data_IF_455580375188
#
_entry.id   IF_455580375188
#
_cell.length_a   1.000
_cell.length_b   1.000
_cell.length_c   1.000
_cell.angle_alpha   90.00
_cell.angle_beta   90.00
_cell.angle_gamma   90.00
#
_symmetry.space_group_name_H-M   'P 1'
#
loop_
_entity.id
_entity.type
_entity.pdbx_description
1 polymer ?
#
# COMPACT_ATOMS: atom_id res chain seq x y z
N UNK A 1 12.77 2.20 15.40
CA UNK A 1 12.04 3.21 14.85
C UNK A 1 10.39 2.86 14.60
N UNK A 2 9.41 3.60 15.00
CA UNK A 2 8.67 3.40 13.89
C UNK A 2 8.33 3.65 12.43
N UNK A 3 8.50 2.40 11.65
CA UNK A 3 8.15 2.46 10.48
C UNK A 3 6.97 2.32 9.74
N UNK A 4 6.32 3.47 8.67
CA UNK A 4 4.92 2.90 7.91
C UNK A 4 5.67 2.71 6.65
N UNK A 5 5.10 1.21 6.23
CA UNK A 5 5.36 0.59 5.25
C UNK A 5 3.72 0.89 4.31
N UNK A 6 4.21 1.01 3.58
CA UNK A 6 3.50 1.20 1.78
C UNK A 6 3.56 0.55 0.85
N UNK A 7 2.50 -0.48 0.87
CA UNK A 7 2.28 -1.61 -0.21
C UNK A 7 1.30 -1.45 -1.00
N UNK A 8 0.99 -1.71 -2.52
CA UNK A 8 -0.17 -2.31 -2.68
C UNK A 8 -0.41 -3.63 -2.76
N UNK A 9 0.97 -4.44 -2.59
CA UNK A 9 1.28 -5.73 -2.18
C UNK A 9 1.08 -6.32 -1.02
N UNK A 10 0.10 -7.30 -0.24
CA UNK A 10 -0.01 -7.14 1.22
C UNK A 10 -0.43 -8.65 1.52
N UNK A 11 0.12 -9.88 2.25
CA UNK A 11 -1.09 -10.56 2.48
C UNK A 11 -2.19 -10.25 3.08
N UNK A 12 -3.64 -10.73 2.55
CA UNK A 12 -4.90 -10.47 3.25
C UNK A 12 -5.99 -11.71 3.77
N UNK A 13 -6.78 -11.44 4.82
CA UNK A 13 -7.20 -12.45 5.26
C UNK A 13 -7.85 -13.56 4.44
N UNK A 14 -7.99 -12.90 3.42
CA UNK A 14 -8.98 -13.75 2.19
C UNK A 14 -7.77 -14.13 0.91
N UNK A 15 -6.54 -13.16 0.94
CA UNK A 15 -5.46 -14.24 0.59
C UNK A 15 -3.86 -13.99 0.82
N UNK A 16 -3.85 -15.32 1.46
CA UNK A 16 -2.91 -15.14 2.31
C UNK A 16 -1.50 -15.35 1.70
N UNK A 17 -1.28 -15.52 0.07
CA UNK A 17 -0.27 -15.39 -0.70
C UNK A 17 0.05 -14.12 -1.43
N UNK A 18 -1.02 -12.95 -1.22
CA UNK A 18 -0.44 -12.37 -2.00
C UNK A 18 0.09 -11.47 -1.15
N UNK A 19 1.74 -11.14 -1.92
CA UNK A 19 2.30 -9.99 -1.18
C UNK A 19 3.49 -10.38 -0.49
N UNK A 20 3.81 -11.42 -0.51
CA UNK A 20 4.53 -12.33 0.80
C UNK A 20 6.04 -12.17 0.91
N UNK A 21 6.64 -11.10 -0.16
CA UNK A 21 7.94 -11.19 0.09
C UNK A 21 7.50 -9.78 0.72
N UNK A 22 6.46 -8.71 0.70
CA UNK A 22 6.38 -7.12 1.74
C UNK A 22 6.50 -8.24 3.20
N UNK A 23 5.60 -9.30 3.30
CA UNK A 23 5.74 -9.60 5.07
C UNK A 23 6.64 -9.69 5.22
N UNK A 24 7.31 -10.10 4.75
CA UNK A 24 8.67 -10.84 5.44
C UNK A 24 9.83 -9.96 5.84
N UNK A 25 9.74 -8.61 4.43
CA UNK A 25 10.66 -7.60 5.31
C UNK A 25 10.03 -7.13 6.40
N UNK A 26 8.65 -6.73 6.45
CA UNK A 26 8.11 -6.32 7.43
C UNK A 26 8.48 -7.42 8.96
N UNK A 27 8.44 -8.63 8.54
CA UNK A 27 8.57 -9.48 10.04
C UNK A 27 10.07 -9.35 10.20
N UNK A 28 11.00 -9.25 9.03
CA UNK A 28 12.02 -8.76 9.53
C UNK A 28 12.67 -7.58 10.31
N UNK A 29 12.54 -6.82 9.95
CA UNK A 29 12.19 -5.44 10.36
C UNK A 29 11.66 -5.31 11.55
N UNK A 30 10.47 -5.90 11.60
CA UNK A 30 10.10 -6.28 13.65
C UNK A 30 10.79 -6.88 14.49
N UNK A 31 11.66 -8.33 13.84
CA UNK A 31 12.44 -8.96 14.56
C UNK A 31 13.62 -8.11 15.16
N UNK A 32 13.95 -7.53 14.04
CA UNK A 32 15.32 -6.37 14.37
C UNK A 32 14.90 -5.20 15.50
N UNK A 33 13.38 -4.86 16.11
CA UNK A 33 13.20 -4.45 17.19
C UNK A 33 12.39 -3.04 16.45
N UNK A 34 12.10 -2.97 15.32
CA UNK A 34 11.24 -1.73 14.80
C UNK A 34 10.37 -1.78 15.32
N UNK A 35 8.98 -0.83 15.11
CA UNK A 35 7.48 -0.59 15.21
C UNK A 35 7.20 -0.88 14.06
N UNK A 36 6.33 -1.40 13.47
CA UNK A 36 6.01 -0.88 11.96
C UNK A 36 4.59 -1.40 11.97
N UNK A 37 3.85 -0.21 10.99
CA UNK A 37 2.30 -0.65 10.78
C UNK A 37 2.21 -0.63 9.13
N UNK A 38 1.30 -1.59 8.68
CA UNK A 38 1.42 -1.35 7.12
C UNK A 38 -0.07 -0.37 6.45
N UNK A 39 0.53 0.38 5.35
CA UNK A 39 -0.86 0.32 5.07
C UNK A 39 -1.02 -0.33 3.12
N UNK A 40 -1.67 -0.90 3.05
CA UNK A 40 -2.24 -1.45 1.85
C UNK A 40 -3.32 -0.98 1.78
N UNK A 41 -3.53 0.22 0.05
CA UNK A 41 -4.17 0.45 -0.38
C UNK A 41 -5.06 -0.79 -1.07
N UNK A 42 -5.96 -0.56 -1.55
CA UNK A 42 -6.42 -2.20 -2.33
C UNK A 42 -7.94 -0.77 -2.88
N UNK A 43 -7.87 -1.36 -4.55
CA UNK A 43 -8.74 -0.96 -5.85
C UNK A 43 -10.35 -0.84 -4.83
N UNK A 44 -11.12 -0.24 -5.37
CA UNK A 44 -12.56 -0.62 -4.81
C UNK A 44 -12.99 -1.40 -6.17
N UNK A 45 -13.82 -2.52 -5.62
CA UNK A 45 -14.09 -3.20 -6.86
C UNK A 45 -15.08 -4.29 -6.33
N UNK A 46 -16.18 -4.70 -7.37
CA UNK A 46 -16.79 -6.12 -7.30
C UNK A 46 -16.10 -7.34 -7.44
N UNK A 47 -16.78 -8.25 -6.73
CA UNK A 47 -16.40 -9.83 -6.54
C UNK A 47 -16.19 -10.30 -8.03
N UNK A 48 -16.96 -10.05 -9.22
CA UNK A 48 -17.09 -10.96 -10.23
C UNK A 48 -15.45 -10.11 -10.88
N UNK A 49 -14.87 -8.80 -10.44
CA UNK A 49 -14.08 -8.43 -11.73
C UNK A 49 -12.76 -8.75 -10.85
N UNK A 50 -12.58 -9.78 -9.77
CA UNK A 50 -11.72 -10.84 -9.01
C UNK A 50 -10.80 -11.41 -10.26
N UNK A 51 -12.05 -12.33 -10.63
CA UNK A 51 -12.15 -13.26 -11.33
C UNK A 51 -11.35 -13.07 -12.82
N UNK A 52 -11.41 -11.55 -13.32
CA UNK A 52 -10.51 -11.55 -14.14
C UNK A 52 -8.62 -11.27 -14.16
N UNK A 53 -8.04 -11.30 -12.87
CA UNK A 53 -6.92 -11.22 -12.43
C UNK A 53 -6.72 -11.46 -11.07
N UNK A 54 -5.92 -12.68 -11.33
CA UNK A 54 -5.20 -13.55 -9.97
C UNK A 54 -4.65 -12.44 -9.28
N UNK A 55 -4.30 -11.33 -8.96
CA UNK A 55 -3.75 -10.62 -8.24
C UNK A 55 -4.65 -10.16 -7.23
N UNK A 56 -5.82 -9.63 -7.96
CA UNK A 56 -6.98 -9.31 -7.14
C UNK A 56 -7.66 -10.31 -6.84
N UNK A 57 -7.24 -11.42 -6.28
CA UNK A 57 -8.18 -12.61 -5.68
C UNK A 57 -7.96 -12.60 -4.09
N UNK A 58 -9.47 -12.20 -3.80
CA UNK A 58 -9.88 -11.62 -2.13
C UNK A 58 -9.50 -9.85 -1.59
N UNK A 59 -9.28 -9.17 -2.69
CA UNK A 59 -9.59 -8.17 -2.60
C UNK A 59 -11.11 -7.10 -2.19
N UNK A 60 -12.40 -7.81 -2.65
CA UNK A 60 -13.52 -6.95 -2.63
C UNK A 60 -13.52 -7.54 -1.16
N UNK A 61 -13.93 -8.70 -1.02
CA UNK A 61 -14.13 -9.12 0.28
C UNK A 61 -13.36 -8.72 2.01
N UNK A 62 -11.81 -8.43 1.46
CA UNK A 62 -10.90 -8.00 2.48
C UNK A 62 -12.07 -6.89 3.23
N UNK A 63 -11.08 -7.25 4.79
CA UNK A 63 -11.96 -6.23 5.83
C UNK A 63 -10.64 -5.16 5.21
N UNK A 64 -10.84 -3.78 5.93
CA UNK A 64 -10.03 -2.39 6.30
C UNK A 64 -9.42 -2.39 7.01
N UNK A 65 -9.35 -3.15 8.04
CA UNK A 65 -8.39 -3.08 8.85
C UNK A 65 -8.43 -4.68 9.65
N UNK A 66 -7.07 -5.64 9.87
CA UNK A 66 -6.75 -6.73 10.41
C UNK A 66 -5.54 -6.52 10.77
N UNK A 67 -5.32 -7.46 11.69
CA UNK A 67 -3.65 -8.11 12.39
C UNK A 67 -3.11 -9.11 11.33
N UNK A 68 -2.12 -9.25 10.70
CA UNK A 68 -0.79 -9.97 10.05
C UNK A 68 -0.33 -10.33 11.23
N UNK A 69 0.28 -11.66 11.58
CA UNK A 69 0.08 -11.75 12.86
C UNK A 69 -0.06 -10.68 14.16
N UNK A 70 1.37 -9.89 14.57
CA UNK A 70 1.10 -8.69 15.22
C UNK A 70 1.22 -7.32 14.41
N UNK A 71 1.25 -7.43 13.44
CA UNK A 71 1.46 -6.08 12.64
C UNK A 71 -0.01 -5.83 12.11
N UNK A 72 -0.41 -4.65 12.63
CA UNK A 72 -1.47 -3.59 12.33
C UNK A 72 -1.61 -3.28 10.83
N UNK A 73 -2.63 -3.81 9.92
CA UNK A 73 -2.50 -3.45 8.30
C UNK A 73 -3.68 -2.29 8.74
N UNK A 74 -3.82 -1.39 7.51
CA UNK A 74 -4.80 -0.65 6.75
C UNK A 74 -4.86 -0.45 5.79
N UNK A 75 -5.99 -1.35 5.17
CA UNK A 75 -6.69 -1.42 3.51
C UNK A 75 -7.24 -0.70 3.45
N UNK A 76 -7.37 0.62 3.30
CA UNK A 76 -8.37 2.14 2.85
C UNK A 76 -8.49 1.53 1.40
N UNK A 77 -9.42 1.45 0.84
CA UNK A 77 -9.90 1.53 -0.78
C UNK A 77 -9.84 3.06 -1.31
N UNK A 78 -9.20 2.42 -2.60
CA UNK A 78 -9.68 3.79 -3.87
C UNK A 78 -10.01 3.21 -4.98
N UNK A 79 -10.11 4.53 -5.82
CA UNK A 79 -10.60 4.54 -6.99
C UNK A 79 -9.27 4.58 -8.25
N UNK A 80 -9.46 4.18 -8.82
CA UNK A 80 -8.51 3.38 -9.94
C UNK A 80 -7.73 1.85 -10.00
N UNK A 81 -7.77 1.67 -11.00
CA UNK A 81 -7.37 0.23 -11.70
C UNK A 81 -5.68 0.31 -12.38
N UNK A 82 -5.30 -0.46 -11.96
CA UNK A 82 -4.08 -1.13 -13.00
C UNK A 82 -4.26 -0.44 -14.20
N UNK A 83 -3.73 0.55 -15.09
CA UNK A 83 -3.94 0.21 -17.19
C UNK A 83 -5.30 1.45 -16.77
N UNK A 84 -5.61 2.07 -15.42
CA UNK A 84 -6.42 2.78 -15.83
C UNK A 84 -6.30 4.77 -16.92
N UNK A 85 -6.74 4.66 -18.07
CA UNK A 85 -6.26 6.24 -18.51
C UNK A 85 -6.80 6.74 -17.86
N UNK A 86 -7.02 6.89 -16.43
CA UNK A 86 -7.15 8.42 -15.74
C UNK A 86 -6.27 8.87 -14.28
N UNK A 87 -5.40 8.76 -14.89
CA UNK A 87 -4.31 9.38 -13.39
C UNK A 87 -4.94 9.56 -12.03
N UNK A 88 -5.91 11.23 -12.63
CA UNK A 88 -6.00 12.09 -11.69
C UNK A 88 -7.22 12.08 -10.60
N UNK A 89 -7.99 10.52 -11.20
CA UNK A 89 -8.80 10.14 -10.21
C UNK A 89 -7.83 8.91 -8.96
N UNK A 90 -7.06 8.70 -9.58
CA UNK A 90 -6.04 7.52 -8.59
C UNK A 90 -5.78 8.40 -7.74
N UNK A 91 -4.59 9.46 -8.48
CA UNK A 91 -3.82 10.85 -7.38
C UNK A 91 -5.04 11.41 -6.46
N UNK A 92 -6.22 11.63 -6.93
CA UNK A 92 -7.32 12.35 -5.71
C UNK A 92 -8.00 11.06 -4.87
N UNK A 93 -8.05 10.35 -5.26
CA UNK A 93 -8.39 9.26 -3.88
C UNK A 93 -6.84 8.45 -2.93
N UNK A 94 -6.02 9.18 -3.66
CA UNK A 94 -4.88 9.14 -2.46
C UNK A 94 -4.61 10.24 -1.87
N UNK A 95 -5.43 11.48 -2.14
CA UNK A 95 -5.36 12.52 -1.11
C UNK A 95 -5.95 12.45 0.09
N UNK A 96 -7.41 11.64 -0.62
CA UNK A 96 -8.27 11.41 0.34
C UNK A 96 -7.62 10.39 1.71
N UNK A 97 -6.90 8.96 1.04
CA UNK A 97 -6.48 7.95 1.58
C UNK A 97 -5.31 8.85 2.93
N UNK A 98 -4.85 9.91 2.63
CA UNK A 98 -4.04 10.14 3.28
C UNK A 98 -4.87 10.81 4.53
N UNK A 99 -5.38 11.75 4.68
CA UNK A 99 -6.06 11.73 5.51
C UNK A 99 -7.14 10.59 7.00
N UNK A 100 -7.40 9.51 6.24
CA UNK A 100 -7.64 8.17 6.45
C UNK A 100 -6.67 7.89 7.05
N UNK A 101 -5.56 7.31 6.49
CA UNK A 101 -3.78 7.47 7.35
C UNK A 101 -3.95 7.98 8.33
N UNK A 102 -4.13 8.97 8.36
CA UNK A 102 -3.27 9.69 9.21
C UNK A 102 -4.29 9.67 10.84
N UNK A 103 -5.29 10.03 10.48
CA UNK A 103 -7.16 9.54 11.35
C UNK A 103 -6.99 7.76 12.33
N UNK A 104 -5.77 7.23 10.92
CA UNK A 104 -5.87 5.71 12.09
C UNK A 104 -5.03 5.04 12.45
N UNK A 105 -3.69 6.09 11.89
CA UNK A 105 -2.56 5.82 13.30
C UNK A 105 -2.64 6.28 14.66
N UNK A 106 -3.75 7.28 14.60
CA UNK A 106 -4.44 8.39 16.39
C UNK A 106 -3.03 8.51 16.87
N UNK A 107 -2.68 9.46 16.66
CA UNK A 107 -0.81 9.72 17.47
C UNK A 107 0.41 9.27 17.39
N UNK A 108 0.08 7.98 16.67
CA UNK A 108 1.59 6.64 16.02
C UNK A 108 2.33 7.91 15.13
N UNK A 109 3.18 8.21 15.57
CA UNK A 109 4.04 9.31 14.15
C UNK A 109 5.10 8.20 13.73
N UNK A 110 4.94 7.80 12.54
CA UNK A 110 6.79 7.12 11.84
C UNK A 110 7.94 8.32 11.93
N UNK A 111 8.79 7.48 11.99
CA UNK A 111 10.34 8.52 11.87
C UNK A 111 10.44 7.97 10.07
N UNK A 112 9.95 7.56 9.33
CA UNK A 112 10.57 6.70 8.08
C UNK A 112 9.13 5.89 7.55
N UNK A 113 8.93 6.37 5.64
CA UNK A 113 8.01 5.66 5.28
C UNK A 113 8.69 4.82 4.08
N UNK A 114 8.61 3.47 4.19
CA UNK A 114 9.06 2.51 3.08
C UNK A 114 7.87 2.16 2.30
N UNK A 115 8.22 2.80 0.86
CA UNK A 115 7.18 2.50 -0.06
C UNK A 115 7.80 1.25 -0.89
N UNK A 116 7.04 0.30 -1.46
CA UNK A 116 7.01 -1.36 -1.82
C UNK A 116 6.02 -0.77 -3.53
N UNK A 117 6.87 -0.61 -4.35
CA UNK A 117 6.20 -0.37 -5.93
C UNK A 117 6.67 1.64 -5.62
N UNK A 118 6.17 1.67 -6.80
CA UNK A 118 6.40 3.49 -7.34
C UNK A 118 4.63 3.77 -7.42
N UNK A 119 4.34 3.12 -8.29
CA UNK A 119 2.40 3.78 -8.78
C UNK A 119 1.83 2.96 -8.10
N UNK A 120 0.82 3.72 -7.45
CA UNK A 120 0.49 4.68 -7.28
C UNK A 120 0.82 5.46 -5.40
N UNK A 121 1.58 4.19 -4.91
CA UNK A 121 2.13 4.15 -3.42
C UNK A 121 2.69 5.29 -3.23
N UNK A 122 3.83 5.67 -4.07
CA UNK A 122 4.82 6.50 -3.78
C UNK A 122 3.76 8.57 -3.77
N UNK A 123 2.90 8.47 -4.78
CA UNK A 123 1.93 9.44 -4.62
C UNK A 123 1.45 9.70 -2.76
N UNK A 124 1.05 8.43 -2.42
CA UNK A 124 0.53 8.58 -1.23
C UNK A 124 2.07 8.48 -0.11
N UNK A 125 3.28 8.30 -0.57
CA UNK A 125 4.13 8.14 0.31
C UNK A 125 4.80 9.70 0.90
N UNK A 126 4.87 10.38 -0.62
CA UNK A 126 5.12 11.84 -0.75
C UNK A 126 4.33 13.20 0.06
N UNK A 127 2.77 12.59 0.25
CA UNK A 127 2.32 13.59 0.58
C UNK A 127 2.16 12.99 2.05
N UNK A 128 2.06 12.03 2.49
CA UNK A 128 2.01 11.70 4.01
C UNK A 128 4.09 12.21 4.70
N UNK A 129 4.86 11.88 3.73
CA UNK A 129 6.10 12.30 4.18
C UNK A 129 6.40 13.86 4.47
N UNK A 130 5.61 14.98 3.68
CA UNK A 130 5.55 16.14 3.33
C UNK A 130 4.87 16.72 4.82
N UNK A 131 3.94 15.79 4.65
CA UNK A 131 2.68 16.30 6.06
C UNK A 131 3.29 16.11 7.18
N UNK A 132 4.27 15.27 7.84
CA UNK A 132 4.87 15.26 8.84
C UNK A 132 6.30 14.90 8.75
N UNK A 133 6.86 16.08 8.04
CA UNK A 133 8.59 16.14 7.71
C UNK A 133 9.47 14.84 7.90
N UNK A 134 9.57 13.93 7.54
CA UNK A 134 9.95 12.76 7.86
C UNK A 134 10.87 12.19 6.15
N UNK A 135 11.66 11.16 6.23
CA UNK A 135 11.72 11.19 4.82
C UNK A 135 11.33 9.74 4.29
N UNK A 136 11.79 9.80 3.40
CA UNK A 136 10.72 8.33 2.33
C UNK A 136 11.70 7.73 1.52
N UNK A 137 11.47 6.32 1.71
CA UNK A 137 12.25 5.63 0.24
C UNK A 137 11.02 4.65 -0.31
N UNK A 138 11.86 4.21 -1.58
CA UNK A 138 10.82 3.74 -2.26
C UNK A 138 12.06 2.05 -2.68
N UNK A 139 11.19 0.75 -2.73
CA UNK A 139 12.11 -0.47 -2.88
C UNK A 139 11.06 -0.54 -4.10
N UNK A 140 12.11 -0.21 -5.27
CA UNK A 140 11.56 -1.15 -6.43
C UNK A 140 11.33 -2.06 -6.90
N UNK A 141 10.65 -2.85 -7.75
CA UNK A 141 10.55 -4.34 -7.67
C UNK A 141 10.21 -4.22 -9.36
N UNK A 142 11.01 -5.48 -10.15
CA UNK A 142 11.57 -5.48 -11.54
C UNK A 142 9.91 -4.99 -12.02
N UNK A 143 8.71 -5.57 -11.81
CA UNK A 143 7.64 -4.85 -12.70
C UNK A 143 7.05 -3.72 -12.60
N UNK A 144 8.11 -2.88 -11.97
CA UNK A 144 8.08 -1.41 -12.08
C UNK A 144 8.64 -1.02 -12.98
N UNK A 145 10.07 -0.99 -13.08
CA UNK A 145 11.04 -1.42 -14.42
C UNK A 145 10.13 -2.11 -15.73
N UNK A 146 10.00 -2.81 -15.36
CA UNK A 146 9.41 -3.96 -17.22
C UNK A 146 8.32 -3.30 -17.95
N UNK A 147 7.24 -3.12 -16.70
CA UNK A 147 5.90 -1.89 -17.17
C UNK A 147 5.62 -0.89 -16.86
N UNK A 148 5.95 -0.58 -15.60
CA UNK A 148 5.86 0.76 -15.48
C UNK A 148 6.13 1.88 -16.01
N UNK A 149 7.47 1.57 -16.22
CA UNK A 149 8.53 2.75 -17.19
C UNK A 149 8.61 2.98 -18.46
N UNK A 150 7.42 1.81 -19.16
CA UNK A 150 7.08 1.80 -20.48
C UNK A 150 6.06 2.73 -20.85
N UNK A 151 4.57 2.34 -19.83
CA UNK A 151 3.42 3.13 -20.22
C UNK A 151 3.23 4.75 -19.98
N UNK A 152 3.64 4.96 -21.06
CA UNK A 152 4.06 6.35 -21.60
C UNK A 152 2.88 7.37 -20.94
N UNK A 153 1.86 6.68 -20.23
CA UNK A 153 0.86 7.62 -19.43
C UNK A 153 0.78 7.58 -17.74
N UNK A 154 2.07 7.01 -17.45
CA UNK A 154 3.05 7.56 -15.98
C UNK A 154 3.82 8.49 -16.22
#
# INVERSE_FOLDING_TARGET
MRILVLSLMYPLPTNVARGTFVSDNVELLTSIGHDVKVINPLPRMLKYQEARRSTLTGVAKSPKKFKHGEIEVFAPRFWGLPGHPYPSITIRSMKKIAKKVTAWLDGWQPEIIVCHTIWPVAELANRLAKQWQIPWLSVVHGHDFDVGLQDSNI
#
